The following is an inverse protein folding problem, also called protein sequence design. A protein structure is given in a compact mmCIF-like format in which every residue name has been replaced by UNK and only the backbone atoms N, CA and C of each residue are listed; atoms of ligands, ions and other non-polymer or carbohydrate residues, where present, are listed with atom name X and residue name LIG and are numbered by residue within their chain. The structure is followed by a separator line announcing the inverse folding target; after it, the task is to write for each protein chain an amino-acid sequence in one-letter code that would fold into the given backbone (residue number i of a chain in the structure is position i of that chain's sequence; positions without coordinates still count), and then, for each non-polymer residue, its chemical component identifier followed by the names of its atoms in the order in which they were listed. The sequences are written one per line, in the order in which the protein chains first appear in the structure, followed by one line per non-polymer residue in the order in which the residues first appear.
data_IF_587830349635
#
_entry.id   IF_587830349635
#
_cell.length_a   1.000
_cell.length_b   1.000
_cell.length_c   1.000
_cell.angle_alpha   90.00
_cell.angle_beta   90.00
_cell.angle_gamma   90.00
#
_symmetry.space_group_name_H-M   'P 1'
#
loop_
_entity.id
_entity.type
_entity.pdbx_description
1 polymer ?
#
# COMPACT_ATOMS: atom_id res chain seq x y z
N UNK A 1 16.41 -7.40 -27.63
CA UNK A 1 15.46 -7.25 -26.60
C UNK A 1 15.88 -5.76 -25.12
N UNK A 2 15.05 -5.02 -25.52
CA UNK A 2 15.14 -4.24 -24.20
C UNK A 2 15.21 -5.03 -22.56
N UNK A 3 16.12 -4.68 -22.05
CA UNK A 3 16.24 -5.00 -20.87
C UNK A 3 14.86 -4.65 -20.17
N UNK A 4 14.15 -5.88 -19.64
CA UNK A 4 12.67 -5.07 -18.55
C UNK A 4 13.53 -4.50 -17.34
N UNK A 5 13.23 -3.07 -16.94
CA UNK A 5 13.48 -2.23 -15.95
C UNK A 5 12.99 -3.27 -14.48
N UNK A 6 13.31 -3.51 -13.96
CA UNK A 6 13.40 -3.87 -12.16
C UNK A 6 12.13 -3.23 -12.00
N UNK A 7 11.53 -3.75 -10.96
CA UNK A 7 9.90 -3.09 -10.71
C UNK A 7 10.56 -2.10 -9.41
N UNK A 8 11.42 -2.02 -8.34
CA UNK A 8 11.51 -1.24 -7.64
C UNK A 8 12.38 0.36 -8.28
N UNK A 9 12.77 0.19 -9.56
CA UNK A 9 13.49 0.83 -10.88
C UNK A 9 12.54 1.59 -10.75
N UNK A 10 11.53 1.06 -11.67
CA UNK A 10 10.02 1.38 -12.44
C UNK A 10 9.30 2.16 -10.79
N UNK A 11 8.72 1.95 -9.61
CA UNK A 11 8.33 2.64 -8.60
C UNK A 11 9.38 3.85 -8.00
N UNK A 12 10.55 3.80 -8.40
CA UNK A 12 11.49 4.54 -7.75
C UNK A 12 11.34 6.14 -9.03
N UNK A 13 11.25 5.43 -10.39
CA UNK A 13 10.63 6.46 -11.63
C UNK A 13 9.34 7.22 -11.12
N UNK A 14 8.70 6.21 -10.73
CA UNK A 14 7.34 6.96 -10.25
C UNK A 14 7.05 8.09 -9.30
N UNK A 15 7.72 8.08 -8.34
CA UNK A 15 8.01 8.92 -7.00
C UNK A 15 8.83 10.15 -7.75
N UNK A 16 9.83 9.52 -8.67
CA UNK A 16 10.68 11.15 -9.05
C UNK A 16 10.10 11.82 -10.15
N UNK A 17 9.05 11.41 -10.56
CA UNK A 17 8.40 12.52 -12.33
C UNK A 17 7.62 13.19 -11.59
N UNK A 18 7.53 14.52 -12.17
CA UNK A 18 6.85 15.42 -11.77
C UNK A 18 4.98 15.17 -11.68
N UNK A 19 4.70 14.01 -12.90
CA UNK A 19 3.04 14.07 -13.10
C UNK A 19 2.99 12.78 -11.53
N UNK A 20 1.73 13.04 -10.82
CA UNK A 20 1.19 12.29 -10.15
C UNK A 20 0.54 10.68 -10.41
N UNK A 21 0.98 9.70 -9.92
CA UNK A 21 0.41 8.22 -9.69
C UNK A 21 -0.61 7.55 -8.87
N UNK A 22 -1.74 7.04 -8.98
CA UNK A 22 -2.39 6.51 -8.13
C UNK A 22 -1.70 5.01 -7.62
N UNK A 23 -1.93 5.13 -6.25
CA UNK A 23 -1.13 3.96 -5.59
C UNK A 23 -2.86 3.52 -4.87
N UNK A 24 -2.69 2.42 -5.88
CA UNK A 24 -4.40 1.77 -5.44
C UNK A 24 -4.14 0.64 -4.45
N UNK A 25 -4.81 0.69 -3.33
CA UNK A 25 -4.82 -0.33 -2.39
C UNK A 25 -5.24 -1.08 -2.34
N UNK A 26 -4.87 -2.21 -1.62
CA UNK A 26 -5.73 -3.60 -1.22
C UNK A 26 -5.05 -4.86 -0.53
N UNK A 27 -5.30 -5.95 -0.40
CA UNK A 27 -4.81 -7.16 0.33
C UNK A 27 -4.38 -8.09 -0.37
N UNK A 28 -4.98 -8.40 -1.71
CA UNK A 28 -4.66 -9.56 -2.42
C UNK A 28 -4.41 -9.60 -3.91
N UNK A 29 -3.59 -10.96 -4.62
CA UNK A 29 -3.30 -10.80 -5.79
C UNK A 29 -4.82 -10.60 -7.15
N UNK A 30 -5.80 -10.55 -6.57
CA UNK A 30 -7.33 -10.75 -7.42
C UNK A 30 -7.52 -9.14 -7.78
N UNK A 31 -7.34 -8.61 -6.78
CA UNK A 31 -7.31 -7.02 -6.01
C UNK A 31 -6.05 -6.37 -7.43
N UNK A 32 -4.88 -6.44 -6.77
CA UNK A 32 -3.97 -6.25 -7.58
C UNK A 32 -3.87 -6.46 -9.47
N UNK A 33 -4.65 -7.23 -9.29
CA UNK A 33 -4.61 -8.01 -11.14
C UNK A 33 -5.70 -6.74 -11.73
N UNK A 34 -6.79 -6.54 -11.17
CA UNK A 34 -7.95 -5.56 -11.47
C UNK A 34 -7.33 -4.56 -11.30
N UNK A 35 -6.45 -3.81 -10.74
CA UNK A 35 -5.91 -2.63 -10.52
C UNK A 35 -4.67 -2.52 -11.74
N UNK A 36 -4.22 -2.88 -12.18
CA UNK A 36 -3.04 -3.97 -13.58
C UNK A 36 -4.25 -3.58 -15.08
N UNK A 37 -5.23 -4.19 -14.92
CA UNK A 37 -5.71 -4.34 -16.24
C UNK A 37 -6.52 -3.03 -15.96
N UNK A 38 -7.03 -2.14 -15.01
CA UNK A 38 -7.73 -1.16 -15.24
C UNK A 38 -6.78 0.54 -15.40
N UNK A 39 -5.50 -0.10 -15.36
CA UNK A 39 -4.13 0.67 -15.88
C UNK A 39 -3.44 1.32 -14.74
N UNK A 40 -3.44 1.29 -13.40
CA UNK A 40 -2.61 1.35 -12.49
C UNK A 40 -1.32 1.05 -12.83
N UNK A 41 -0.61 1.94 -12.45
CA UNK A 41 0.70 1.99 -12.12
C UNK A 41 1.59 1.05 -11.29
N UNK A 42 1.16 1.38 -9.96
CA UNK A 42 1.44 0.43 -8.68
C UNK A 42 0.57 0.09 -8.00
N UNK A 43 0.80 -0.88 -7.23
CA UNK A 43 -0.60 -1.50 -6.19
C UNK A 43 0.01 -1.66 -5.10
N UNK A 44 -0.73 -1.18 -4.21
CA UNK A 44 0.06 -1.00 -2.82
C UNK A 44 -0.96 -2.45 -1.69
N UNK A 45 0.13 -3.03 -1.33
CA UNK A 45 -0.81 -4.05 -0.34
C UNK A 45 0.11 -3.78 1.23
N UNK A 46 -2.01 -3.32 1.79
CA UNK A 46 -1.75 -2.80 2.98
C UNK A 46 -1.62 -4.09 4.19
N UNK A 47 -1.08 -3.91 5.40
CA UNK A 47 -0.79 -4.61 6.33
C UNK A 47 -2.09 -4.72 7.14
N UNK A 48 -3.05 -3.91 7.55
CA UNK A 48 -4.44 -4.12 8.27
C UNK A 48 -5.38 -4.95 7.27
N UNK A 49 -5.30 -4.26 5.58
CA UNK A 49 -5.90 -5.01 5.02
C UNK A 49 -5.69 -6.64 4.74
N UNK A 50 -4.60 -6.96 5.06
CA UNK A 50 -3.76 -8.01 4.71
C UNK A 50 -4.49 -8.88 6.41
N UNK A 51 -4.43 -8.19 7.22
CA UNK A 51 -4.37 -8.72 8.51
C UNK A 51 -6.10 -9.18 8.18
N UNK A 52 -7.11 -8.22 8.06
CA UNK A 52 -8.45 -8.72 7.93
C UNK A 52 -9.05 -9.95 7.08
N UNK A 53 -8.11 -10.05 5.90
CA UNK A 53 -8.19 -11.19 5.14
C UNK A 53 -7.56 -11.80 6.00
N UNK A 54 -6.65 -12.39 5.87
CA UNK A 54 -6.21 -13.42 7.16
C UNK A 54 -6.70 -13.93 8.44
N UNK A 55 -7.23 -13.17 8.91
CA UNK A 55 -7.41 -13.33 10.54
C UNK A 55 -8.89 -12.76 10.83
N UNK A 56 -9.41 -11.93 9.88
CA UNK A 56 -10.73 -11.53 10.18
C UNK A 56 -10.57 -10.34 10.96
N UNK A 57 -9.56 -9.77 11.21
CA UNK A 57 -9.37 -8.61 12.28
C UNK A 57 -8.53 -7.53 11.52
N UNK A 58 -8.15 -6.30 11.96
CA UNK A 58 -7.39 -5.18 11.28
C UNK A 58 -6.47 -5.03 12.33
N UNK A 59 -4.88 -5.21 11.88
CA UNK A 59 -3.86 -4.54 13.08
C UNK A 59 -3.28 -5.11 13.66
N UNK A 60 -1.99 -5.57 13.70
CA UNK A 60 -1.46 -6.27 14.39
C UNK A 60 -1.77 -7.76 14.75
N UNK A 61 -2.26 -8.15 14.06
CA UNK A 61 -2.33 -9.76 14.05
C UNK A 61 -1.44 -10.35 13.20
N UNK A 62 -0.76 -9.75 11.87
CA UNK A 62 0.04 -10.39 11.12
C UNK A 62 1.51 -10.04 11.47
N UNK A 63 2.51 -11.20 11.15
CA UNK A 63 3.83 -11.39 10.86
C UNK A 63 4.54 -11.09 9.84
N UNK A 64 6.00 -10.82 9.98
CA UNK A 64 6.68 -10.55 8.71
C UNK A 64 6.45 -11.53 7.66
N UNK A 65 6.95 -12.65 7.80
CA UNK A 65 6.28 -13.93 6.95
C UNK A 65 4.80 -13.84 6.61
N UNK A 66 4.16 -14.03 7.13
CA UNK A 66 2.63 -13.36 6.77
C UNK A 66 2.77 -12.42 5.65
N UNK A 67 3.12 -10.88 6.21
CA UNK A 67 3.26 -9.98 4.93
C UNK A 67 4.11 -10.39 3.37
N UNK A 68 5.61 -10.92 4.05
CA UNK A 68 6.27 -11.26 3.25
C UNK A 68 5.36 -12.66 1.81
N UNK A 69 4.83 -13.62 2.39
CA UNK A 69 4.05 -14.66 1.67
C UNK A 69 3.12 -14.42 1.06
N UNK A 70 2.46 -13.25 1.49
CA UNK A 70 0.93 -12.33 0.77
C UNK A 70 1.25 -11.72 0.00
N UNK A 71 2.51 -10.78 -0.34
CA UNK A 71 3.11 -9.99 -1.15
C UNK A 71 3.77 -11.02 -2.56
N UNK A 72 4.37 -12.02 -1.84
CA UNK A 72 5.15 -12.78 -3.12
C UNK A 72 3.99 -13.59 -4.11
N UNK A 73 2.82 -13.48 -3.06
CA UNK A 73 2.09 -13.73 -4.42
C UNK A 73 1.36 -12.97 -5.34
N UNK A 74 1.46 -11.75 -4.59
CA UNK A 74 0.75 -10.43 -5.37
C UNK A 74 2.03 -10.51 -6.34
N UNK A 75 3.12 -10.37 -6.37
CA UNK A 75 4.11 -9.57 -7.09
C UNK A 75 4.18 -10.54 -8.05
N UNK A 76 4.10 -11.81 -8.00
CA UNK A 76 4.17 -13.15 -9.04
C UNK A 76 2.73 -13.37 -10.09
N UNK A 77 1.90 -11.97 -9.56
CA UNK A 77 0.60 -11.81 -10.70
C UNK A 77 0.84 -10.70 -11.18
N UNK A 78 1.60 -9.79 -11.09
CA UNK A 78 1.33 -8.32 -11.91
C UNK A 78 2.42 -8.30 -12.36
N UNK A 79 2.47 -7.30 -13.47
CA UNK A 79 3.38 -6.49 -14.13
C UNK A 79 3.92 -5.01 -13.76
N UNK A 80 3.01 -5.07 -12.56
CA UNK A 80 3.14 -3.23 -12.05
C UNK A 80 4.30 -3.51 -10.84
N UNK A 81 4.89 -2.44 -10.45
CA UNK A 81 5.87 -2.28 -9.19
C UNK A 81 4.31 -2.62 -7.82
N UNK A 82 4.58 -3.50 -6.63
CA UNK A 82 4.03 -4.15 -6.02
C UNK A 82 4.76 -2.82 -4.40
N UNK A 83 4.20 -2.19 -3.91
CA UNK A 83 4.52 -1.75 -2.68
C UNK A 83 4.09 -1.98 -1.55
N UNK A 84 4.29 -2.31 -0.61
CA UNK A 84 3.93 -2.98 0.71
C UNK A 84 4.33 -2.59 2.14
N UNK A 85 3.71 -2.08 2.73
CA UNK A 85 3.25 -2.11 4.75
C UNK A 85 4.35 -2.97 5.30
N UNK A 86 5.07 -2.36 5.78
CA UNK A 86 6.26 -2.97 6.98
C UNK A 86 5.66 -2.95 7.88
N UNK A 87 4.46 -2.13 8.72
CA UNK A 87 4.42 -2.16 9.81
C UNK A 87 5.29 -1.48 10.64
N UNK A 88 5.48 -1.54 11.61
CA UNK A 88 7.32 -0.96 12.39
C UNK A 88 8.38 -1.04 12.43
N UNK A 89 8.10 -2.13 11.22
CA UNK A 89 9.39 -2.90 11.08
C UNK A 89 9.80 -4.28 11.72
N UNK A 90 8.83 -5.04 12.51
CA UNK A 90 8.95 -6.03 12.94
C UNK A 90 9.65 -5.89 14.59
N UNK A 91 10.61 -5.35 14.49
CA UNK A 91 11.42 -4.98 15.90
C UNK A 91 12.48 -3.98 16.16
N UNK A 92 13.70 -4.20 16.32
CA UNK A 92 14.55 -2.96 16.53
C UNK A 92 15.18 -2.48 14.80
N UNK A 93 16.32 -1.54 15.21
CA UNK A 93 16.81 -1.42 13.96
C UNK A 93 17.39 -2.42 13.18
N UNK A 94 17.83 -3.44 14.06
CA UNK A 94 18.85 -4.73 13.28
C UNK A 94 17.32 -5.54 12.60
N UNK A 95 16.15 -5.70 13.55
CA UNK A 95 15.51 -6.67 12.79
C UNK A 95 14.74 -5.89 11.30
N UNK A 96 14.56 -4.34 11.50
CA UNK A 96 14.23 -3.86 10.22
C UNK A 96 15.12 -3.76 9.19
N UNK A 97 16.21 -3.81 9.07
CA UNK A 97 17.81 -4.47 8.63
C UNK A 97 17.24 -5.47 7.78
N UNK A 98 17.19 -6.51 8.33
CA UNK A 98 16.98 -8.11 7.67
C UNK A 98 15.51 -7.64 7.18
N UNK A 99 14.65 -6.91 7.21
CA UNK A 99 12.78 -7.44 7.30
C UNK A 99 13.33 -6.57 5.68
N UNK A 100 13.85 -5.54 5.30
CA UNK A 100 14.05 -4.87 3.98
C UNK A 100 14.30 -5.93 3.34
N UNK A 101 15.59 -6.20 3.25
CA UNK A 101 16.65 -7.57 2.84
C UNK A 101 15.57 -8.64 2.35
N UNK A 102 14.21 -9.40 3.62
CA UNK A 102 13.64 -9.90 2.97
C UNK A 102 12.22 -9.79 2.02
N UNK A 103 11.84 -8.61 2.10
CA UNK A 103 10.95 -7.69 0.86
C UNK A 103 11.79 -7.19 -0.03
N UNK A 104 12.92 -7.10 -0.27
CA UNK A 104 13.33 -7.09 -1.89
C UNK A 104 13.75 -8.08 -2.40
N UNK A 105 14.07 -9.51 -1.70
CA UNK A 105 14.15 -10.71 -1.65
C UNK A 105 12.74 -11.68 -2.34
N UNK A 106 11.68 -10.83 -1.99
CA UNK A 106 10.51 -11.35 -2.33
C UNK A 106 10.15 -10.47 -3.61
N UNK A 107 10.63 -9.70 -3.93
CA UNK A 107 10.56 -8.96 -4.87
C UNK A 107 9.51 -7.61 -4.98
N UNK A 108 9.29 -6.99 -3.65
CA UNK A 108 8.74 -5.62 -3.76
C UNK A 108 9.56 -4.85 -3.79
N UNK A 109 8.72 -3.98 -4.74
CA UNK A 109 9.41 -2.45 -5.29
C UNK A 109 9.56 -1.55 -4.09
N UNK A 110 8.73 -1.37 -3.29
CA UNK A 110 9.01 -0.20 -2.07
C UNK A 110 8.35 -0.55 -0.79
N UNK A 111 8.70 -0.43 0.61
CA UNK A 111 7.61 -0.12 1.69
C UNK A 111 7.62 0.91 2.41
N UNK A 112 6.72 1.10 3.12
CA UNK A 112 7.17 2.49 4.15
C UNK A 112 7.20 1.33 5.34
N UNK A 113 7.72 2.46 6.69
CA UNK A 113 8.19 2.10 8.03
C UNK A 113 7.27 3.03 8.78
N UNK A 114 6.60 2.56 9.71
CA UNK A 114 6.04 3.51 11.00
C UNK A 114 6.60 4.06 12.05
N UNK A 115 6.65 4.95 12.50
CA UNK A 115 7.45 5.22 13.89
C UNK A 115 6.54 5.03 14.91
N UNK A 116 5.55 3.98 14.92
CA UNK A 116 4.40 3.48 16.20
C UNK A 116 5.59 2.62 16.83
N UNK A 117 5.06 2.69 18.01
CA UNK A 117 5.67 1.32 19.08
C UNK A 117 4.97 -0.12 18.70
N UNK A 118 6.06 -1.48 18.36
CA UNK A 118 5.50 -2.46 18.44
C UNK A 118 4.38 -2.97 19.38
N UNK A 119 3.53 -3.73 19.39
CA UNK A 119 2.85 -3.60 17.97
C UNK A 119 1.94 -2.39 17.67
N UNK A 120 1.92 -1.84 16.44
CA UNK A 120 0.65 -0.77 15.80
C UNK A 120 -0.63 -1.08 16.83
N UNK A 121 -0.60 0.49 17.24
CA UNK A 121 -2.11 0.42 17.45
C UNK A 121 -3.24 2.03 17.21
N UNK A 122 -4.16 1.48 16.86
CA UNK A 122 -4.81 2.91 16.62
C UNK A 122 -5.76 3.17 17.73
N UNK A 123 -6.36 4.32 17.63
CA UNK A 123 -6.72 4.99 18.53
C UNK A 123 -5.95 5.77 19.73
N UNK A 124 -7.03 5.63 20.69
CA UNK A 124 -6.21 6.61 21.68
C UNK A 124 -5.04 6.14 22.70
N UNK A 125 -4.84 4.70 22.21
CA UNK A 125 -3.36 3.77 22.66
C UNK A 125 -2.36 4.06 21.50
N UNK A 126 -2.08 4.71 20.61
CA UNK A 126 -1.70 4.65 19.84
C UNK A 126 0.09 5.31 20.33
N UNK A 127 0.68 4.96 20.28
CA UNK A 127 1.94 5.25 20.67
C UNK A 127 3.39 5.59 19.61
N UNK A 128 4.35 6.40 19.75
CA UNK A 128 5.93 6.39 18.53
C UNK A 128 6.49 6.31 19.58
N UNK A 129 7.34 5.84 18.84
CA UNK A 129 9.07 5.69 18.95
C UNK A 129 9.90 7.13 18.91
N UNK A 130 10.53 7.22 19.82
CA UNK A 130 11.42 8.66 19.65
C UNK A 130 12.18 8.82 18.24
N UNK A 131 12.28 10.46 18.50
CA UNK A 131 12.72 10.39 17.51
C UNK A 131 14.40 9.52 16.59
N UNK A 132 14.88 9.37 17.80
CA UNK A 132 16.07 9.14 17.72
C UNK A 132 15.93 7.38 17.17
N UNK A 133 15.44 6.71 17.70
CA UNK A 133 15.05 5.36 17.56
C UNK A 133 14.42 5.14 16.34
N UNK A 134 13.47 6.15 15.91
CA UNK A 134 13.08 5.97 14.63
C UNK A 134 14.23 6.18 13.25
N UNK A 135 15.25 7.53 13.62
CA UNK A 135 16.19 7.78 12.52
C UNK A 135 16.59 6.49 12.45
N UNK A 136 17.61 5.90 13.54
CA UNK A 136 18.06 4.59 13.74
C UNK A 136 17.55 3.41 12.94
N UNK A 137 16.49 3.15 12.91
CA UNK A 137 15.14 2.48 12.41
C UNK A 137 15.43 2.47 10.41
N UNK A 138 15.58 4.18 9.98
CA UNK A 138 15.29 4.38 8.98
C UNK A 138 16.71 4.30 8.48
N UNK A 139 17.98 4.28 9.28
CA UNK A 139 19.11 4.48 8.45
C UNK A 139 19.72 3.11 8.31
N UNK A 140 19.29 2.59 9.12
CA UNK A 140 19.39 0.36 9.23
C UNK A 140 18.43 0.38 7.63
N UNK A 141 17.33 0.76 7.55
CA UNK A 141 16.36 0.36 6.57
C UNK A 141 17.31 1.24 5.44
N UNK A 142 17.76 1.92 5.52
CA UNK A 142 18.51 2.72 3.70
C UNK A 142 19.78 2.18 3.63
N UNK A 143 20.60 1.39 4.77
CA UNK A 143 21.64 0.44 4.46
C UNK A 143 21.52 -0.64 3.60
N UNK A 144 20.63 -1.24 4.21
CA UNK A 144 19.71 -2.99 3.93
C UNK A 144 19.89 -2.55 2.33
N UNK A 145 19.07 -1.28 1.76
CA UNK A 145 18.58 -1.16 0.67
C UNK A 145 19.83 -0.79 -0.24
N UNK A 146 20.54 -0.36 0.27
CA UNK A 146 21.84 -0.09 -0.24
C UNK A 146 22.74 -1.39 -0.72
N UNK A 147 22.82 -2.56 -0.16
CA UNK A 147 23.33 -3.55 0.27
C UNK A 147 22.91 -4.47 -1.17
N UNK A 148 21.64 -4.52 -1.55
CA UNK A 148 20.87 -5.65 -2.54
C UNK A 148 20.32 -4.80 -4.02
N UNK A 149 19.29 -3.64 -3.37
CA UNK A 149 19.10 -3.00 -4.30
C UNK A 149 18.87 -1.70 -3.85
N UNK A 150 19.53 -0.51 -4.66
CA UNK A 150 19.57 1.02 -4.49
C UNK A 150 18.18 1.98 -4.80
N UNK A 151 17.73 0.49 -5.38
CA UNK A 151 16.27 1.16 -5.94
C UNK A 151 14.97 1.46 -5.42
N UNK A 152 15.25 0.16 -4.03
CA UNK A 152 13.87 -0.40 -3.36
C UNK A 152 13.33 0.96 -2.85
N UNK A 153 11.98 1.71 -3.05
CA UNK A 153 11.52 2.91 -2.17
C UNK A 153 11.15 2.67 -0.91
N UNK A 154 11.66 3.03 0.14
CA UNK A 154 11.48 3.45 1.42
C UNK A 154 10.83 4.56 1.84
N UNK A 155 9.83 4.65 2.05
CA UNK A 155 9.19 5.77 2.91
C UNK A 155 9.11 5.66 4.26
N UNK A 156 9.26 6.95 4.84
CA UNK A 156 9.14 7.04 6.81
C UNK A 156 7.76 7.71 6.77
N UNK A 157 6.96 6.97 7.14
CA UNK A 157 5.66 7.55 7.69
C UNK A 157 5.61 7.73 9.40
N UNK A 158 5.45 8.75 9.01
CA UNK A 158 4.88 9.41 10.42
C UNK A 158 3.61 9.30 11.46
N UNK A 159 3.26 8.58 11.81
CA UNK A 159 1.90 8.31 13.04
C UNK A 159 1.66 9.37 13.97
N UNK A 160 2.50 10.11 13.89
CA UNK A 160 2.48 10.71 15.69
C UNK A 160 1.45 11.95 15.54
N UNK A 161 0.66 12.10 14.54
CA UNK A 161 -0.63 13.09 14.38
C UNK A 161 -2.14 11.68 15.65
N UNK A 162 -1.90 10.54 15.49
CA UNK A 162 -2.70 9.58 16.02
C UNK A 162 -2.46 9.68 17.83
N UNK A 163 -1.58 10.12 17.88
CA UNK A 163 -0.92 10.38 19.62
C UNK A 163 -1.87 11.28 20.42
N UNK A 164 -2.42 10.78 21.03
CA UNK A 164 -3.26 11.61 22.50
C UNK A 164 -2.15 12.84 22.41
N UNK A 165 -2.94 14.30 22.35
CA UNK A 165 -2.39 15.62 22.63
C UNK A 165 -1.58 16.03 21.26
N UNK A 166 -0.73 14.98 20.88
CA UNK A 166 -0.27 15.76 19.30
C UNK A 166 -0.38 17.10 18.77
N UNK A 167 0.53 17.65 18.40
CA UNK A 167 0.41 19.25 17.75
C UNK A 167 1.06 19.12 16.05
N UNK A 168 0.68 19.60 15.29
CA UNK A 168 1.34 19.53 13.80
C UNK A 168 2.33 20.00 13.96
N UNK A 169 2.61 20.85 14.68
CA UNK A 169 4.14 20.97 14.77
C UNK A 169 5.19 19.82 14.75
N UNK A 170 5.20 19.50 16.03
CA UNK A 170 5.47 17.98 16.26
C UNK A 170 5.31 16.78 15.39
N UNK A 171 4.54 16.89 14.47
CA UNK A 171 4.57 15.55 13.61
C UNK A 171 5.59 16.66 12.50
N UNK A 172 5.70 17.72 12.14
CA UNK A 172 6.58 18.20 11.44
C UNK A 172 8.20 18.12 11.56
N UNK A 173 8.57 18.54 12.89
CA UNK A 173 9.53 17.85 13.34
C UNK A 173 10.42 16.95 13.52
N UNK A 174 9.06 15.42 13.48
CA UNK A 174 9.64 14.26 12.98
C UNK A 174 9.61 13.84 11.59
N UNK A 175 8.72 14.61 10.84
CA UNK A 175 9.37 14.26 9.61
C UNK A 175 10.03 14.53 8.82
N UNK A 176 10.96 16.47 9.08
CA UNK A 176 11.57 16.83 8.87
C UNK A 176 13.52 15.98 9.65
N UNK A 177 13.25 15.63 10.91
CA UNK A 177 14.58 14.83 11.33
C UNK A 177 14.20 13.52 10.50
N UNK A 178 13.64 12.62 10.37
CA UNK A 178 13.32 11.67 9.19
C UNK A 178 14.16 11.96 7.95
N UNK A 179 13.64 13.08 7.72
CA UNK A 179 14.30 13.28 5.89
C UNK A 179 16.20 13.81 5.96
N UNK A 180 15.98 14.76 7.11
CA UNK A 180 17.58 15.40 7.26
C UNK A 180 18.64 14.50 7.73
N UNK A 181 18.58 13.15 8.33
CA UNK A 181 18.99 12.46 9.53
C UNK A 181 19.26 11.31 8.56
N UNK A 182 18.39 10.77 7.62
CA UNK A 182 18.27 9.89 7.30
C UNK A 182 18.60 9.09 5.45
N UNK A 183 18.27 10.81 4.90
CA UNK A 183 17.91 11.03 3.41
C UNK A 183 17.01 9.68 2.95
N UNK A 184 15.73 9.38 3.21
CA UNK A 184 14.80 8.49 3.01
C UNK A 184 14.65 9.19 1.66
N UNK A 185 13.49 8.13 0.81
CA UNK A 185 13.17 8.54 -0.38
C UNK A 185 12.20 9.18 -0.19
N UNK A 186 11.02 9.11 0.32
CA UNK A 186 10.01 9.60 0.75
C UNK A 186 9.61 9.96 1.77
N UNK A 187 8.62 11.06 2.12
CA UNK A 187 7.92 11.06 3.85
C UNK A 187 6.62 10.82 3.55
N UNK A 188 5.84 10.57 4.46
CA UNK A 188 4.29 10.50 4.86
C UNK A 188 3.98 11.11 6.16
N UNK A 189 3.65 12.46 5.93
CA UNK A 189 3.07 12.93 7.32
C UNK A 189 1.64 12.48 7.45
N UNK A 190 1.42 11.00 8.40
CA UNK A 190 -0.28 10.82 8.50
C UNK A 190 -0.97 11.78 9.43
N UNK A 191 -1.11 13.38 8.81
CA UNK A 191 -1.73 14.03 9.17
C UNK A 191 -3.69 13.91 8.33
N UNK A 192 -4.75 14.53 9.36
CA UNK A 192 -5.94 14.15 8.77
C UNK A 192 -6.41 15.19 7.46
N UNK A 193 -6.05 16.50 8.19
CA UNK A 193 -6.49 17.30 7.17
C UNK A 193 -5.97 17.29 5.84
N UNK A 194 -6.27 18.15 4.86
CA UNK A 194 -6.08 18.19 3.13
C UNK A 194 -4.99 19.84 3.91
N UNK A 195 -5.22 20.93 4.55
CA UNK A 195 -4.56 22.09 4.93
C UNK A 195 -3.28 21.73 5.30
N UNK A 196 -2.99 20.89 6.22
CA UNK A 196 -1.67 19.74 7.22
C UNK A 196 -1.16 19.22 5.74
N UNK A 197 -1.64 18.56 5.03
CA UNK A 197 -1.12 17.61 4.03
C UNK A 197 -0.25 18.95 3.12
N UNK A 198 -0.74 19.84 2.21
CA UNK A 198 -0.19 20.77 1.52
C UNK A 198 0.70 21.71 2.24
N UNK A 199 0.36 22.13 3.77
CA UNK A 199 1.97 22.54 4.43
C UNK A 199 3.16 21.75 4.38
N UNK A 200 2.73 20.29 4.76
CA UNK A 200 3.77 19.32 4.88
C UNK A 200 4.67 19.33 3.36
N UNK A 201 4.10 18.97 2.38
CA UNK A 201 4.87 19.12 1.05
C UNK A 201 4.90 20.38 0.64
N UNK A 202 5.11 21.66 1.46
CA UNK A 202 5.66 22.76 1.25
C UNK A 202 7.04 22.69 1.82
N UNK A 203 7.35 22.60 3.04
CA UNK A 203 7.87 22.11 3.92
C UNK A 203 8.77 21.04 3.74
N UNK A 204 8.25 19.87 3.78
CA UNK A 204 9.52 18.65 4.01
C UNK A 204 10.33 18.56 2.40
N UNK A 205 11.40 18.93 2.08
CA UNK A 205 12.06 18.57 0.86
C UNK A 205 12.45 17.42 0.51
N UNK A 206 12.01 17.58 -0.92
CA UNK A 206 11.82 15.86 -1.64
C UNK A 206 10.28 15.23 -1.82
N UNK A 207 10.44 14.40 -2.32
CA UNK A 207 8.56 13.54 -2.24
C UNK A 207 8.33 13.49 -1.03
N UNK A 208 7.02 13.87 -1.06
CA UNK A 208 6.13 13.75 0.11
C UNK A 208 4.42 12.71 -0.09
N UNK A 209 4.14 11.93 0.57
CA UNK A 209 2.92 10.94 0.05
C UNK A 209 2.21 11.20 1.07
N UNK A 210 0.94 12.33 0.96
CA UNK A 210 -0.45 12.05 1.73
C UNK A 210 -0.69 10.94 1.73
N UNK A 211 -1.60 10.83 3.02
CA UNK A 211 -2.02 9.15 3.23
C UNK A 211 -3.92 9.38 3.39
N UNK A 212 -4.48 8.86 2.84
CA UNK A 212 -5.82 9.30 2.65
C UNK A 212 -6.71 7.61 2.94
N UNK A 213 -7.14 7.65 4.09
CA UNK A 213 -7.84 6.60 4.53
C UNK A 213 -9.37 6.97 4.74
N UNK A 214 -10.55 5.36 4.79
CA UNK A 214 -12.04 5.93 4.94
C UNK A 214 -12.04 6.91 6.15
N UNK A 215 -10.98 7.30 6.87
CA UNK A 215 -11.31 8.45 7.88
C UNK A 215 -11.02 9.88 7.84
N UNK A 216 -10.02 9.87 7.42
CA UNK A 216 -9.91 11.07 6.37
C UNK A 216 -11.20 12.13 6.13
N UNK A 217 -10.96 13.39 6.68
CA UNK A 217 -11.81 14.71 6.21
C UNK A 217 -12.62 14.86 5.26
N UNK A 218 -11.26 14.72 4.30
CA UNK A 218 -11.56 15.49 3.00
C UNK A 218 -10.72 14.44 2.14
N UNK A 219 -11.43 14.14 0.78
CA UNK A 219 -10.59 13.54 -0.22
C UNK A 219 -10.40 14.27 -1.51
N UNK A 220 -9.09 15.42 -1.48
CA UNK A 220 -8.79 15.87 -2.64
C UNK A 220 -8.86 15.61 -4.29
N UNK A 221 -9.29 16.25 -5.19
CA UNK A 221 -9.31 15.35 -6.25
C UNK A 221 -7.63 15.27 -6.77
N UNK A 222 -7.40 14.48 -7.66
CA UNK A 222 -6.31 14.14 -8.24
C UNK A 222 -5.22 15.24 -8.90
N UNK A 223 -6.27 16.22 -9.82
CA UNK A 223 -5.91 17.86 -9.67
C UNK A 223 -5.05 18.73 -8.78
N UNK A 224 -5.75 18.58 -7.50
CA UNK A 224 -5.34 18.95 -6.39
C UNK A 224 -3.80 18.48 -5.96
N UNK A 225 -4.30 17.37 -5.57
CA UNK A 225 -3.19 16.37 -5.39
C UNK A 225 -1.64 17.21 -5.89
N UNK A 226 -1.97 17.12 -7.54
CA UNK A 226 -0.90 17.10 -8.72
C UNK A 226 -0.54 18.67 -8.21
N UNK A 227 -1.28 19.33 -8.41
CA UNK A 227 -0.76 21.11 -8.24
C UNK A 227 -0.35 21.07 -6.77
N UNK A 228 -1.03 20.88 -6.15
CA UNK A 228 -0.08 20.50 -4.16
C UNK A 228 1.00 20.28 -4.81
N UNK A 229 2.01 19.73 -5.49
CA UNK A 229 2.83 18.61 -5.49
C UNK A 229 3.02 17.42 -4.83
N UNK A 230 2.37 16.38 -4.41
CA UNK A 230 1.92 15.38 -3.89
C UNK A 230 2.67 14.17 -4.68
N UNK A 231 3.60 13.19 -4.51
CA UNK A 231 4.45 12.26 -4.72
C UNK A 231 3.46 11.41 -5.57
N UNK A 232 2.61 11.32 -5.18
CA UNK A 232 1.32 9.98 -5.23
C UNK A 232 -0.14 10.44 -4.48
N UNK A 233 -1.17 9.66 -5.06
CA UNK A 233 -2.39 9.65 -4.47
C UNK A 233 -2.07 8.21 -4.13
N UNK A 234 -2.47 7.81 -2.90
CA UNK A 234 -2.06 7.00 -2.15
C UNK A 234 -3.60 6.66 -1.36
N UNK A 235 -4.55 5.52 -1.83
CA UNK A 235 -5.44 5.19 -1.13
C UNK A 235 -5.25 3.76 -0.71
N UNK A 236 -5.01 3.61 0.47
CA UNK A 236 -4.36 2.13 1.02
C UNK A 236 -5.89 0.86 0.66
N UNK A 237 -7.26 1.07 0.80
CA UNK A 237 -8.04 0.42 1.16
C UNK A 237 -9.32 -0.16 -0.15
N UNK A 238 -8.53 0.49 -1.37
CA UNK A 238 -9.57 0.91 -2.76
C UNK A 238 -10.38 -0.15 -3.16
N UNK A 239 -9.42 -1.19 -3.13
CA UNK A 239 -10.25 -2.69 -3.60
C UNK A 239 -10.75 -3.70 -2.00
N UNK A 240 -10.76 -3.38 -1.51
CA UNK A 240 -10.49 -3.81 0.07
C UNK A 240 -12.23 -3.11 0.80
N UNK A 241 -12.38 -1.71 0.98
CA UNK A 241 -13.88 -1.61 1.03
C UNK A 241 -14.57 -1.69 -0.24
N UNK A 242 -14.50 -1.10 -1.12
CA UNK A 242 -15.23 -2.26 -2.31
C UNK A 242 -15.94 -4.10 -1.97
N UNK A 243 -14.80 -4.50 -2.04
CA UNK A 243 -15.65 -6.18 -1.91
C UNK A 243 -15.54 -6.15 -0.87
N UNK A 244 -15.64 -5.35 0.62
CA UNK A 244 -16.74 -5.73 1.87
C UNK A 244 -18.10 -5.35 1.21
N UNK A 245 -18.13 -4.29 1.20
CA UNK A 245 -19.44 -3.52 0.85
C UNK A 245 -19.89 -4.19 -0.08
N UNK A 246 -19.62 -4.82 -1.17
CA UNK A 246 -20.80 -5.35 -2.12
C UNK A 246 -20.57 -7.05 -1.25
N UNK A 247 -20.08 -7.74 -1.38
CA UNK A 247 -20.24 -8.97 -0.37
C UNK A 247 -21.15 -8.86 0.76
N UNK A 248 -21.25 -7.81 1.61
CA UNK A 248 -22.22 -7.88 2.76
C UNK A 248 -23.43 -7.26 2.18
N UNK A 249 -23.61 -6.40 1.20
CA UNK A 249 -24.55 -6.41 0.37
C UNK A 249 -25.56 -7.53 -0.17
N UNK A 250 -24.28 -8.44 -0.75
CA UNK A 250 -25.22 -9.63 -1.28
C UNK A 250 -25.44 -10.76 -0.38
N UNK A 251 -24.91 -10.68 0.81
CA UNK A 251 -24.73 -11.71 1.59
C UNK A 251 -26.30 -11.77 2.44
N UNK A 252 -26.28 -9.81 2.56
CA UNK A 252 -27.80 -9.87 3.60
C UNK A 252 -28.48 -9.54 2.41
N UNK A 253 -28.57 -9.72 1.35
CA UNK A 253 -29.94 -9.92 0.19
C UNK A 253 -30.08 -11.41 0.15
N UNK A 254 -29.07 -12.16 -0.37
CA UNK A 254 -29.25 -13.40 -0.34
C UNK A 254 -29.88 -14.24 1.23
N UNK A 255 -29.34 -13.96 2.30
CA UNK A 255 -29.96 -14.21 3.53
C UNK A 255 -31.83 -13.77 3.92
N UNK A 256 -32.15 -12.64 2.91
CA UNK A 256 -33.67 -12.19 3.50
C UNK A 256 -34.46 -13.29 1.57
N UNK A 257 -33.74 -13.34 0.75
CA UNK A 257 -34.51 -14.11 -0.48
C UNK A 257 -33.62 -15.17 -1.24
N UNK A 258 -32.98 -15.79 -0.64
CA UNK A 258 -32.53 -17.31 -1.08
C UNK A 258 -32.05 -16.58 -2.58
N UNK A 259 -31.93 -17.89 -2.97
CA UNK A 259 -31.51 -18.27 -4.61
C UNK A 259 -31.77 -16.95 -5.44
N UNK A 260 -33.13 -16.05 -5.00
CA UNK A 260 -33.70 -14.99 -5.76
C UNK A 260 -32.23 -14.10 -6.15
N UNK A 261 -32.21 -13.86 -4.92
CA UNK A 261 -30.56 -12.51 -5.35
C UNK A 261 -29.19 -13.31 -5.52
N UNK A 262 -29.19 -14.65 -5.92
CA UNK A 262 -28.36 -14.96 -6.59
C UNK A 262 -29.12 -14.43 -8.39
N UNK A 263 -29.59 -15.01 -8.94
CA UNK A 263 -30.59 -14.73 -10.04
C UNK A 263 -30.29 -12.69 -10.71
N UNK A 264 -30.83 -12.51 -9.63
CA UNK A 264 -30.34 -10.96 -10.00
C UNK A 264 -28.94 -10.36 -10.20
N UNK A 265 -28.17 -11.22 -9.17
CA UNK A 265 -26.90 -10.59 -9.04
C UNK A 265 -25.77 -11.01 -10.06
N UNK A 266 -26.37 -12.31 -10.81
CA UNK A 266 -25.70 -12.86 -12.12
C UNK A 266 -26.39 -11.96 -13.28
N UNK A 267 -27.47 -11.17 -13.18
CA UNK A 267 -28.13 -10.91 -14.22
C UNK A 267 -27.02 -9.03 -14.11
N UNK A 268 -27.40 -8.88 -12.98
CA UNK A 268 -26.61 -7.74 -13.31
C UNK A 268 -24.88 -7.42 -13.71
N UNK A 269 -24.80 -8.84 -13.13
CA UNK A 269 -22.84 -8.69 -13.34
C UNK A 269 -22.91 -9.28 -15.38
N UNK A 270 -24.14 -9.73 -15.28
CA UNK A 270 -23.86 -10.03 -16.99
C UNK A 270 -23.70 -8.73 -18.25
N UNK A 271 -24.14 -7.65 -17.64
CA UNK A 271 -24.34 -6.46 -18.22
C UNK A 271 -23.01 -5.74 -17.84
N UNK A 272 -22.30 -6.16 -17.26
CA UNK A 272 -21.02 -5.32 -16.92
C UNK A 272 -20.01 -5.46 -17.56
N UNK A 273 -19.60 -4.58 -18.35
CA UNK A 273 -17.82 -4.82 -18.83
C UNK A 273 -16.87 -5.36 -18.61
N UNK A 274 -16.85 -5.46 -16.51
CA UNK A 274 -16.16 -6.46 -15.55
C UNK A 274 -16.79 -7.45 -15.24
N UNK A 275 -18.09 -7.52 -15.10
CA UNK A 275 -18.97 -8.72 -14.40
C UNK A 275 -18.21 -9.92 -14.91
N UNK A 276 -18.66 -11.07 -14.13
CA UNK A 276 -18.35 -12.25 -14.03
C UNK A 276 -17.97 -12.83 -15.63
N UNK A 277 -18.52 -12.54 -16.21
CA UNK A 277 -18.33 -13.37 -17.66
C UNK A 277 -16.87 -12.50 -18.16
N UNK A 278 -17.02 -11.29 -17.70
CA UNK A 278 -15.48 -10.97 -18.61
C UNK A 278 -14.32 -11.48 -17.55
N UNK A 279 -14.37 -12.29 -16.24
CA UNK A 279 -13.70 -12.43 -15.23
C UNK A 279 -12.30 -13.63 -15.91
N UNK A 280 -12.84 -14.24 -16.88
CA UNK A 280 -12.13 -14.94 -17.35
C UNK A 280 -10.73 -14.34 -18.00
N UNK A 281 -10.62 -13.31 -18.36
CA UNK A 281 -10.20 -12.22 -19.11
C UNK A 281 -8.95 -11.95 -18.30
N UNK A 282 -9.35 -10.98 -16.95
CA UNK A 282 -8.48 -10.70 -15.26
C UNK A 282 -7.80 -11.88 -14.98
N UNK A 283 -8.85 -13.00 -15.02
CA UNK A 283 -7.91 -14.25 -14.05
C UNK A 283 -7.22 -15.05 -15.07
N UNK A 284 -7.09 -14.83 -16.33
CA UNK A 284 -6.35 -15.45 -17.18
C UNK A 284 -6.65 -17.45 -17.64
N UNK A 285 -8.17 -16.84 -17.63
CA UNK A 285 -8.15 -18.26 -18.36
C UNK A 285 -7.96 -18.82 -19.60
N UNK A 286 -8.08 -17.67 -20.58
CA UNK A 286 -7.56 -17.55 -21.73
C UNK A 286 -6.11 -18.34 -21.89
N UNK A 287 -5.30 -17.70 -20.97
CA UNK A 287 -3.83 -18.04 -21.00
C UNK A 287 -3.41 -19.64 -20.63
N UNK A 288 -4.36 -20.37 -19.46
CA UNK A 288 -4.89 -21.63 -19.39
C UNK A 288 -5.08 -22.65 -20.41
N UNK A 289 -6.25 -22.43 -21.26
CA UNK A 289 -6.49 -22.75 -22.08
C UNK A 289 -5.01 -23.18 -23.46
N UNK A 290 -4.60 -21.74 -23.63
CA UNK A 290 -3.77 -21.37 -24.65
C UNK A 290 -2.46 -22.75 -24.14
N UNK A 291 -1.95 -23.14 -23.15
CA UNK A 291 -1.17 -23.97 -22.29
C UNK A 291 -2.06 -25.56 -22.48
N UNK A 292 -2.85 -25.52 -21.63
CA UNK A 292 -3.61 -26.90 -22.31
C UNK A 292 -3.66 -27.02 -23.32
N UNK A 293 -4.05 -26.16 -24.60
CA UNK A 293 -3.60 -26.63 -26.47
C UNK A 293 -2.58 -26.92 -26.59
N UNK A 294 -1.24 -26.49 -25.55
CA UNK A 294 0.16 -26.35 -26.35
C UNK A 294 0.92 -27.52 -25.46
N UNK A 295 0.54 -27.99 -24.00
CA UNK A 295 0.90 -29.14 -23.27
C UNK A 295 0.50 -30.42 -22.91
N UNK A 296 -0.55 -30.22 -23.16
CA UNK A 296 -2.05 -31.49 -22.97
C UNK A 296 -1.81 -32.01 -24.26
N UNK A 297 -1.86 -33.60 -24.02
CA UNK A 297 -2.42 -34.09 -24.89
C UNK A 297 -3.83 -34.01 -25.63
#
# INVERSE_FOLDING_TARGET
MEEKKRMTTRLKELFERPEIFVLAGGMNAMGAKMAEVLGFEAFYMSGGNTSAQLMGWTEGGTSMRDMVDNARRIVNTVDIPVFVDMDTGYGDAITVHETVKEYIRAGIAGTHLEDQTYPPKSGPRRRCVSIEEMVGKLRSAMDAKMELDPDFVIVARCDYAGVPGATFEQVMERCLAYKSQTNVDVVCPAVASWEENKESIQRISGPVLPLFTHGSQTHPSLEELQDAGSAAAWYPSLTTMAALQASWDFLSDFQERGTGAIDEFLASAAQSKWGLASNGNVLGVQRIREMEDKYLP
#
